data_IF_751366349258
#
_entry.id   IF_751366349258
#
_cell.length_a   1.000
_cell.length_b   1.000
_cell.length_c   1.000
_cell.angle_alpha   90.00
_cell.angle_beta   90.00
_cell.angle_gamma   90.00
#
_symmetry.space_group_name_H-M   'P 1'
#
loop_
_entity.id
_entity.type
_entity.pdbx_description
1 polymer ?
#
# COMPACT_ATOMS: atom_id res chain seq x y z
N UNK A 1 -14.30 -15.27 1.52
CA UNK A 1 -14.95 -16.06 1.28
C UNK A 1 -15.25 -17.34 1.65
N UNK A 2 -16.20 -18.20 1.31
CA UNK A 2 -16.71 -19.05 1.87
C UNK A 2 -16.62 -20.60 1.42
N UNK A 3 -16.86 -21.46 2.44
CA UNK A 3 -16.78 -22.99 2.28
C UNK A 3 -18.01 -23.38 1.19
N UNK A 4 -18.20 -24.47 1.08
CA UNK A 4 -19.34 -24.95 -0.03
C UNK A 4 -20.58 -25.36 1.21
N UNK A 5 -20.14 -25.48 2.83
CA UNK A 5 -21.21 -25.42 3.98
C UNK A 5 -21.46 -24.27 4.60
N UNK A 6 -21.02 -22.88 3.59
CA UNK A 6 -21.75 -21.98 4.29
C UNK A 6 -20.99 -20.69 5.49
N UNK A 7 -19.91 -21.60 5.68
CA UNK A 7 -18.59 -21.27 6.58
C UNK A 7 -17.53 -20.27 6.46
N UNK A 8 -17.19 -19.23 6.70
CA UNK A 8 -15.93 -18.52 6.19
C UNK A 8 -14.56 -19.57 6.05
N UNK A 9 -13.78 -19.26 4.68
CA UNK A 9 -12.64 -20.20 4.97
C UNK A 9 -11.94 -19.43 5.11
N UNK A 10 -11.07 -20.24 6.01
CA UNK A 10 -9.90 -19.92 7.18
C UNK A 10 -8.43 -19.61 6.16
N UNK A 11 -8.64 -19.37 4.56
CA UNK A 11 -7.19 -19.54 4.28
C UNK A 11 -7.58 -18.15 3.49
N UNK A 12 -8.79 -17.51 3.53
CA UNK A 12 -9.18 -15.72 2.87
C UNK A 12 -7.95 -15.11 4.05
N UNK A 13 -7.19 -14.43 3.22
CA UNK A 13 -6.29 -13.08 3.66
C UNK A 13 -7.02 -11.89 4.36
N UNK A 14 -8.29 -11.43 3.73
CA UNK A 14 -9.36 -10.64 4.29
C UNK A 14 -9.99 -11.97 5.85
N UNK A 15 -10.24 -12.44 5.77
CA UNK A 15 -11.05 -13.19 7.40
C UNK A 15 -9.89 -13.55 8.20
N UNK A 16 -8.78 -14.00 7.54
CA UNK A 16 -7.04 -13.97 8.88
C UNK A 16 -7.25 -12.96 9.61
N UNK A 17 -7.21 -11.70 8.66
CA UNK A 17 -6.82 -10.30 9.01
C UNK A 17 -8.09 -10.07 10.17
N UNK A 18 -9.44 -9.98 9.95
CA UNK A 18 -10.24 -9.73 10.86
C UNK A 18 -10.02 -10.63 11.85
N UNK A 19 -9.71 -12.11 12.40
CA UNK A 19 -9.30 -12.61 13.32
C UNK A 19 -8.22 -12.16 14.26
N UNK A 20 -7.02 -11.71 13.21
CA UNK A 20 -6.18 -10.86 14.00
C UNK A 20 -6.59 -9.42 15.16
N UNK A 21 -7.35 -9.36 14.11
CA UNK A 21 -7.90 -7.53 14.63
C UNK A 21 -8.81 -7.94 16.07
N UNK A 22 -9.65 -8.96 15.66
CA UNK A 22 -10.44 -9.91 16.90
C UNK A 22 -9.65 -9.93 18.04
N UNK A 23 -8.83 -10.63 18.10
CA UNK A 23 -7.42 -10.76 19.09
C UNK A 23 -7.03 -9.67 19.77
N UNK A 24 -6.78 -8.63 19.11
CA UNK A 24 -6.26 -7.28 19.48
C UNK A 24 -7.07 -6.44 20.00
N UNK A 25 -8.41 -6.60 19.55
CA UNK A 25 -9.64 -6.21 20.28
C UNK A 25 -10.00 -6.54 21.78
N UNK A 26 -10.04 -7.58 21.55
CA UNK A 26 -9.93 -8.62 23.22
C UNK A 26 -8.81 -8.18 23.81
N UNK A 27 -7.80 -7.21 23.94
CA UNK A 27 -6.77 -6.72 24.40
C UNK A 27 -6.67 -5.54 24.49
N UNK A 28 -7.85 -4.81 24.24
CA UNK A 28 -8.34 -3.61 23.82
C UNK A 28 -7.40 -2.58 23.14
N UNK A 29 -7.06 -3.18 22.09
CA UNK A 29 -6.54 -2.37 20.67
C UNK A 29 -7.33 -2.83 19.84
N UNK A 30 -7.19 -1.15 19.10
CA UNK A 30 -7.34 -1.19 17.69
C UNK A 30 -6.30 -0.82 16.94
N UNK A 31 -6.01 -1.71 15.71
CA UNK A 31 -4.82 -1.69 14.99
C UNK A 31 -5.08 -0.74 13.73
N UNK A 32 -4.54 0.25 13.55
CA UNK A 32 -4.49 0.95 12.72
C UNK A 32 -3.30 0.54 11.30
N UNK A 33 -3.37 1.22 10.45
CA UNK A 33 -2.39 0.64 9.25
C UNK A 33 -2.63 2.25 8.44
N UNK A 34 -1.44 3.00 7.71
CA UNK A 34 -1.26 3.96 6.45
C UNK A 34 -0.34 3.31 5.63
N UNK A 35 -1.21 2.25 4.70
CA UNK A 35 -0.24 1.67 3.00
C UNK A 35 0.35 2.86 2.50
N UNK A 36 1.39 3.02 2.05
CA UNK A 36 2.18 3.98 0.86
C UNK A 36 2.17 2.67 -0.67
N UNK A 37 1.54 3.37 -1.54
CA UNK A 37 1.46 2.65 -2.73
C UNK A 37 2.07 2.64 -3.78
N UNK A 38 3.32 2.61 -4.26
CA UNK A 38 4.24 2.62 -4.99
C UNK A 38 3.71 1.67 -6.51
N UNK A 39 3.95 2.36 -7.65
CA UNK A 39 3.90 1.24 -8.97
C UNK A 39 4.09 2.15 -9.85
N UNK A 40 4.23 1.48 -11.36
CA UNK A 40 4.71 1.50 -12.16
C UNK A 40 3.93 1.97 -13.45
N UNK A 41 3.91 2.85 -14.00
CA UNK A 41 3.38 3.21 -15.81
C UNK A 41 4.27 3.06 -16.90
N UNK A 42 3.59 2.04 -17.45
CA UNK A 42 4.28 1.68 -19.14
C UNK A 42 3.71 2.05 -19.94
N UNK A 43 4.22 2.49 -20.97
CA UNK A 43 3.71 2.47 -22.55
C UNK A 43 2.83 0.84 -22.99
N UNK A 44 2.51 0.88 -23.28
CA UNK A 44 1.27 -0.34 -24.24
C UNK A 44 2.63 -0.25 -25.18
N UNK A 45 2.04 -1.45 -26.08
CA UNK A 45 2.93 -1.68 -27.46
C UNK A 45 1.27 -1.17 -28.35
N UNK A 46 1.70 -1.27 -29.83
CA UNK A 46 0.85 -0.80 -30.68
C UNK A 46 -1.14 -2.15 -30.76
N UNK A 47 -0.96 -2.81 -29.89
CA UNK A 47 -1.77 -3.82 -29.67
C UNK A 47 -2.63 -3.81 -28.55
N UNK A 48 -2.42 -2.68 -27.92
CA UNK A 48 -2.71 -2.14 -26.27
C UNK A 48 -1.69 -3.42 -25.27
N UNK A 49 -0.55 -4.29 -25.42
CA UNK A 49 -0.56 -4.93 -24.61
C UNK A 49 0.42 -4.58 -23.76
N UNK A 50 1.05 -4.96 -22.34
CA UNK A 50 1.72 -4.25 -21.75
C UNK A 50 3.42 -4.48 -22.02
N UNK A 51 3.87 -3.93 -21.80
CA UNK A 51 5.50 -3.62 -22.26
C UNK A 51 6.23 -2.91 -21.07
N UNK A 52 6.99 -2.96 -20.77
CA UNK A 52 8.32 -2.71 -20.00
C UNK A 52 9.20 -1.07 -20.52
N UNK A 53 8.21 -0.55 -21.42
CA UNK A 53 8.50 0.43 -21.77
C UNK A 53 8.01 1.72 -21.22
N UNK A 54 9.09 2.65 -20.79
CA UNK A 54 9.36 3.51 -20.07
C UNK A 54 8.62 4.72 -20.42
N UNK A 55 7.44 5.36 -19.57
CA UNK A 55 6.91 6.36 -20.36
C UNK A 55 7.61 7.75 -19.89
N UNK A 56 8.25 8.08 -19.08
CA UNK A 56 9.58 9.21 -19.08
C UNK A 56 10.83 8.83 -18.69
N UNK A 57 11.46 10.02 -18.28
CA UNK A 57 12.75 10.09 -17.54
C UNK A 57 12.98 10.44 -16.26
N UNK A 58 11.54 10.57 -15.16
CA UNK A 58 11.68 11.43 -14.07
C UNK A 58 12.64 11.29 -13.31
N UNK A 59 12.70 11.97 -11.69
CA UNK A 59 13.49 11.23 -10.86
C UNK A 59 11.58 12.08 -9.17
N UNK A 60 13.12 11.70 -8.63
CA UNK A 60 11.81 11.94 -7.28
C UNK A 60 11.51 13.58 -7.17
N UNK A 61 10.19 13.38 -6.84
CA UNK A 61 9.68 14.83 -6.89
C UNK A 61 9.90 15.41 -8.03
N UNK A 62 10.10 15.19 -9.56
CA UNK A 62 9.72 15.76 -10.81
C UNK A 62 8.22 15.91 -11.04
N UNK A 63 7.93 17.30 -11.63
CA UNK A 63 6.58 17.67 -12.13
C UNK A 63 6.75 17.90 -13.28
N UNK A 64 5.57 18.18 -14.17
CA UNK A 64 5.60 18.57 -15.25
C UNK A 64 6.36 19.50 -16.39
N UNK A 65 7.19 19.61 -16.94
CA UNK A 65 6.58 18.60 -18.17
C UNK A 65 7.99 17.51 -18.27
N UNK A 66 8.23 17.12 -16.87
CA UNK A 66 9.16 15.91 -16.83
C UNK A 66 8.69 14.68 -16.09
N UNK A 67 7.20 14.75 -15.65
CA UNK A 67 6.32 13.68 -15.50
C UNK A 67 5.02 13.85 -15.88
N UNK A 68 5.46 13.20 -17.56
CA UNK A 68 3.86 12.80 -17.73
C UNK A 68 2.93 12.31 -17.26
N UNK A 69 3.29 11.58 -15.89
CA UNK A 69 2.29 10.26 -15.20
C UNK A 69 1.64 11.81 -14.36
N UNK A 70 1.93 12.68 -14.12
CA UNK A 70 0.74 13.46 -13.49
C UNK A 70 -0.34 13.62 -13.36
N UNK A 71 -0.80 13.72 -14.76
CA UNK A 71 -2.57 13.32 -15.27
C UNK A 71 -2.92 12.09 -15.02
N UNK A 72 -1.90 11.31 -14.77
CA UNK A 72 -2.41 9.65 -14.68
C UNK A 72 -3.05 9.58 -12.94
N UNK A 73 -1.93 10.59 -12.30
CA UNK A 73 -2.24 10.45 -10.56
C UNK A 73 -3.70 11.57 -10.82
N UNK A 74 -3.41 12.37 -11.21
CA UNK A 74 -4.24 13.79 -10.49
C UNK A 74 -5.87 12.69 -10.83
N UNK A 75 -6.17 11.69 -11.99
CA UNK A 75 -7.50 11.81 -11.96
C UNK A 75 -7.57 10.42 -11.12
N UNK A 76 -6.69 9.68 -10.83
CA UNK A 76 -6.48 8.70 -9.96
C UNK A 76 -6.77 9.19 -8.51
N UNK A 77 -6.42 10.46 -7.91
CA UNK A 77 -6.74 11.40 -7.34
C UNK A 77 -8.10 11.92 -7.01
N UNK A 78 -8.65 12.21 -7.90
CA UNK A 78 -9.91 12.74 -7.95
C UNK A 78 -10.51 11.71 -8.14
N UNK A 79 -10.37 10.50 -8.34
CA UNK A 79 -11.09 9.33 -8.43
C UNK A 79 -11.91 8.65 -7.42
N UNK A 80 -10.57 8.24 -6.66
CA UNK A 80 -9.92 7.73 -5.03
C UNK A 80 -10.65 8.57 -4.13
N UNK A 81 -10.57 10.40 -4.15
CA UNK A 81 -11.23 11.30 -3.22
C UNK A 81 -13.10 10.82 -3.08
N UNK A 82 -13.46 10.80 -4.67
CA UNK A 82 -15.04 10.29 -4.79
C UNK A 82 -15.52 9.23 -4.08
N UNK A 83 -14.70 8.28 -3.95
CA UNK A 83 -14.84 7.16 -3.54
C UNK A 83 -14.53 7.48 -2.32
N UNK A 84 -14.28 7.85 -1.26
CA UNK A 84 -14.04 8.10 0.17
C UNK A 84 -12.90 7.92 0.83
N UNK A 85 -11.67 8.20 -0.27
CA UNK A 85 -10.31 7.85 0.14
C UNK A 85 -10.28 9.72 0.39
N UNK A 86 -9.35 9.46 1.02
CA UNK A 86 -8.63 10.60 2.11
C UNK A 86 -6.77 10.77 1.68
N UNK A 87 -6.44 11.48 0.48
CA UNK A 87 -5.54 11.46 0.01
C UNK A 87 -4.19 12.43 0.56
N UNK A 88 -3.36 12.06 1.10
CA UNK A 88 -2.53 12.79 1.55
C UNK A 88 -1.28 13.29 0.64
N UNK A 89 -0.69 12.10 0.03
CA UNK A 89 0.21 12.70 -1.13
C UNK A 89 0.50 12.13 -2.48
N UNK A 90 1.26 12.72 -3.21
CA UNK A 90 0.98 11.99 -4.74
C UNK A 90 2.07 12.76 -5.47
N UNK A 91 3.01 11.68 -5.73
CA UNK A 91 3.91 12.52 -6.57
C UNK A 91 4.72 11.50 -7.71
N UNK A 92 5.74 11.70 -8.46
CA UNK A 92 6.64 11.35 -9.16
C UNK A 92 7.76 10.68 -8.29
N UNK A 93 7.97 9.38 -8.55
CA UNK A 93 8.92 8.23 -7.49
C UNK A 93 10.66 8.39 -7.76
N UNK A 94 11.55 8.09 -7.01
CA UNK A 94 13.01 7.33 -7.65
C UNK A 94 13.22 7.34 -8.99
N UNK A 95 12.36 5.62 -9.70
CA UNK A 95 12.27 5.32 -10.70
C UNK A 95 11.43 5.55 -11.75
N UNK A 96 12.62 6.16 -13.05
CA UNK A 96 11.59 6.29 -14.08
C UNK A 96 10.64 5.80 -14.06
N UNK A 97 9.53 6.90 -14.69
CA UNK A 97 8.05 5.74 -14.98
C UNK A 97 7.62 5.39 -13.42
N UNK A 98 8.01 5.90 -12.22
CA UNK A 98 7.30 5.30 -11.10
C UNK A 98 6.74 6.48 -10.04
N UNK A 99 5.60 6.29 -9.73
CA UNK A 99 4.85 6.91 -9.25
C UNK A 99 4.61 6.80 -7.64
N UNK A 100 3.79 7.36 -6.57
CA UNK A 100 3.34 7.14 -5.56
C UNK A 100 1.96 7.78 -5.39
N UNK A 101 1.10 7.09 -4.45
CA UNK A 101 0.35 7.58 -3.60
C UNK A 101 -0.25 7.47 -2.70
N UNK A 102 -0.53 8.12 -1.61
CA UNK A 102 -0.41 8.11 -0.44
C UNK A 102 -1.72 8.46 0.71
N UNK A 103 -2.49 7.36 1.40
CA UNK A 103 -3.87 8.34 1.48
C UNK A 103 -3.98 7.56 3.68
N UNK A 104 -4.41 8.45 4.07
CA UNK A 104 -4.83 8.70 5.33
C UNK A 104 -4.90 7.21 6.15
N UNK A 105 -4.18 7.09 7.12
CA UNK A 105 -4.51 5.75 7.80
C UNK A 105 -5.70 5.79 8.70
N UNK A 106 -5.92 4.28 8.89
CA UNK A 106 -7.32 3.72 9.36
C UNK A 106 -7.28 2.48 9.96
N UNK A 107 -8.23 2.09 10.20
CA UNK A 107 -8.56 0.28 10.35
C UNK A 107 -7.86 -0.36 9.60
N UNK A 108 -7.34 -1.28 9.78
CA UNK A 108 -6.86 -2.43 9.39
C UNK A 108 -6.94 -2.67 7.99
N UNK A 109 -8.13 -3.42 8.19
CA UNK A 109 -9.47 -4.09 7.28
C UNK A 109 -9.86 -3.25 6.08
N UNK A 110 -10.39 -2.10 6.72
CA UNK A 110 -10.74 -0.79 5.47
C UNK A 110 -9.55 -0.31 4.59
N UNK A 111 -8.29 -0.32 5.15
CA UNK A 111 -6.94 -0.40 4.65
C UNK A 111 -7.03 -1.46 3.66
N UNK A 112 -6.62 -2.69 3.99
CA UNK A 112 -6.77 -3.87 3.25
C UNK A 112 -7.81 -3.78 1.96
N UNK A 113 -9.36 -3.60 2.25
CA UNK A 113 -9.93 -3.05 1.40
C UNK A 113 -9.69 -2.11 0.51
N UNK A 114 -9.41 -0.89 1.06
CA UNK A 114 -9.00 0.14 -0.24
C UNK A 114 -7.30 -0.16 -0.99
N UNK A 115 -6.18 -0.74 -0.63
CA UNK A 115 -5.07 -0.96 -1.19
C UNK A 115 -5.89 -2.19 -2.32
N UNK A 116 -6.60 -3.04 -2.53
CA UNK A 116 -7.20 -3.73 -3.76
C UNK A 116 -8.15 -2.80 -4.82
N UNK A 117 -8.64 -2.15 -4.00
CA UNK A 117 -9.18 -0.78 -4.38
C UNK A 117 -8.90 -0.05 -5.34
N UNK A 118 -7.50 0.59 -4.98
CA UNK A 118 -6.69 1.29 -5.39
C UNK A 118 -6.24 0.99 -6.63
N UNK A 119 -5.84 -0.43 -6.31
CA UNK A 119 -5.12 -1.40 -7.36
C UNK A 119 -6.32 -1.35 -8.68
N UNK A 120 -6.87 -1.65 -8.48
CA UNK A 120 -8.29 -2.29 -9.74
C UNK A 120 -8.42 -1.07 -10.39
N UNK A 121 -8.45 0.33 -9.52
CA UNK A 121 -8.78 2.07 -9.72
C UNK A 121 -7.45 1.96 -10.64
N UNK A 122 -6.36 2.31 -10.23
CA UNK A 122 -4.73 2.35 -11.08
C UNK A 122 -4.65 2.16 -12.58
N UNK A 123 -5.13 0.66 -12.20
CA UNK A 123 -4.91 -0.10 -13.50
C UNK A 123 -5.87 -0.08 -14.37
N UNK A 124 -7.51 0.85 -14.13
CA UNK A 124 -8.59 1.06 -15.51
C UNK A 124 -7.72 2.06 -15.59
N UNK A 125 -7.62 3.37 -14.85
CA UNK A 125 -7.42 4.70 -14.86
C UNK A 125 -6.17 4.92 -16.13
N UNK A 126 -4.98 3.87 -15.94
CA UNK A 126 -3.90 3.73 -16.61
C UNK A 126 -4.53 3.53 -18.02
N UNK A 127 -5.61 2.58 -18.09
CA UNK A 127 -5.39 1.73 -19.36
C UNK A 127 -6.43 2.83 -20.13
N UNK A 128 -7.44 3.89 -19.48
CA UNK A 128 -8.01 4.67 -20.32
C UNK A 128 -6.78 5.37 -21.14
N UNK A 129 -5.59 5.58 -20.42
CA UNK A 129 -4.63 6.53 -20.98
C UNK A 129 -4.14 6.08 -21.75
N UNK A 130 -3.91 5.06 -22.05
CA UNK A 130 -3.10 4.01 -23.09
C UNK A 130 -1.77 3.55 -22.34
N UNK A 131 -1.96 3.54 -21.01
CA UNK A 131 -0.85 3.00 -19.96
C UNK A 131 -1.11 1.61 -19.59
N UNK A 132 0.00 1.12 -18.45
CA UNK A 132 -0.06 -0.26 -17.91
C UNK A 132 0.66 0.19 -16.35
N UNK A 133 -0.46 0.39 -15.80
CA UNK A 133 -0.32 0.35 -14.42
C UNK A 133 0.27 -1.20 -13.89
N UNK A 134 1.81 -0.82 -13.28
CA UNK A 134 2.15 -2.68 -12.61
C UNK A 134 2.27 -1.97 -10.94
N UNK A 135 2.23 -2.90 -10.27
CA UNK A 135 2.81 -2.89 -8.84
C UNK A 135 3.44 -3.97 -8.91
N UNK A 136 4.19 -4.77 -9.89
CA UNK A 136 5.40 -5.84 -9.78
C UNK A 136 6.32 -4.98 -8.67
N UNK A 137 7.06 -5.67 -7.62
CA UNK A 137 8.11 -4.94 -6.61
C UNK A 137 8.95 -4.81 -7.29
N UNK A 138 9.82 -5.30 -8.33
CA UNK A 138 10.73 -5.27 -9.20
C UNK A 138 11.15 -5.39 -11.01
N UNK A 139 9.65 -4.96 -11.88
CA UNK A 139 9.26 -4.79 -13.13
C UNK A 139 10.97 -4.55 -13.69
N UNK A 140 11.58 -3.72 -13.21
CA UNK A 140 13.21 -3.37 -13.77
C UNK A 140 14.12 -3.29 -13.30
N UNK A 141 15.08 -4.30 -13.52
CA UNK A 141 16.73 -4.82 -13.18
C UNK A 141 16.80 -3.52 -12.91
N UNK A 142 17.89 -3.27 -11.94
CA UNK A 142 19.18 -2.37 -11.93
C UNK A 142 18.35 -0.76 -11.52
N UNK A 143 17.43 -0.85 -11.35
CA UNK A 143 16.84 0.21 -10.97
C UNK A 143 15.55 0.49 -9.59
N UNK A 144 14.97 1.48 -9.51
CA UNK A 144 14.08 1.60 -7.67
C UNK A 144 13.12 0.24 -7.83
N UNK A 145 12.82 0.09 -7.08
CA UNK A 145 11.55 -0.76 -7.26
C UNK A 145 10.23 -0.23 -6.62
N UNK A 146 8.84 -0.90 -6.73
CA UNK A 146 8.17 -0.46 -5.66
C UNK A 146 7.71 -0.84 -4.51
N UNK A 147 7.58 -0.27 -3.55
CA UNK A 147 7.40 -0.81 -2.07
C UNK A 147 5.53 -0.83 -1.85
N UNK A 148 5.30 -1.70 -0.78
CA UNK A 148 4.06 -1.00 -0.16
C UNK A 148 4.35 -0.70 1.92
N UNK A 149 5.34 0.14 2.17
CA UNK A 149 5.00 0.27 3.18
C UNK A 149 3.94 0.54 3.83
N UNK A 150 3.96 0.09 5.24
CA UNK A 150 3.03 -0.10 6.21
C UNK A 150 2.86 0.34 7.26
N UNK A 151 2.82 1.62 7.68
CA UNK A 151 3.16 2.28 8.87
C UNK A 151 2.00 1.99 9.77
N UNK A 152 2.18 1.19 10.93
CA UNK A 152 1.60 0.88 11.90
C UNK A 152 1.20 1.30 12.93
N UNK A 153 0.13 1.34 13.69
CA UNK A 153 0.10 1.90 14.95
C UNK A 153 -1.38 1.12 15.64
N UNK A 154 -1.20 0.92 17.21
CA UNK A 154 -2.22 0.42 18.22
C UNK A 154 -2.42 1.58 18.83
N UNK A 155 -4.13 1.82 18.95
CA UNK A 155 -4.58 2.80 19.47
C UNK A 155 -5.32 2.05 20.70
N UNK A 156 -5.02 2.77 21.87
CA UNK A 156 -6.27 2.17 23.33
C UNK A 156 -6.66 3.42 24.13
N UNK A 157 -7.76 3.56 23.86
CA UNK A 157 -8.47 4.42 24.88
C UNK A 157 -8.39 5.86 24.18
N UNK A 158 -8.07 5.81 22.79
CA UNK A 158 -7.81 7.05 22.35
C UNK A 158 -6.49 7.35 21.47
N UNK A 159 -5.80 6.98 22.34
CA UNK A 159 -3.65 6.96 22.39
C UNK A 159 -3.39 5.87 21.87
N UNK A 160 -2.39 6.71 20.83
CA UNK A 160 -1.27 5.76 20.09
C UNK A 160 -0.47 4.92 21.63
N UNK A 161 -0.62 3.90 21.85
CA UNK A 161 0.14 3.40 22.72
C UNK A 161 1.74 2.89 22.76
N UNK A 162 2.43 3.11 21.37
CA UNK A 162 3.48 3.33 20.63
C UNK A 162 4.50 4.28 21.27
N UNK A 163 3.44 5.27 21.59
CA UNK A 163 4.65 6.74 21.86
C UNK A 163 4.97 6.72 23.52
N UNK A 164 5.72 6.56 23.36
CA UNK A 164 6.21 7.60 25.22
C UNK A 164 7.08 8.75 25.37
N UNK A 165 6.97 9.71 25.67
CA UNK A 165 7.50 11.01 25.80
C UNK A 165 8.77 10.35 26.80
N UNK A 166 9.00 9.80 27.71
CA UNK A 166 9.85 9.36 28.29
C UNK A 166 10.87 7.98 28.18
N UNK A 167 10.19 7.41 27.26
CA UNK A 167 10.75 6.43 26.42
C UNK A 167 12.00 6.53 25.85
N UNK A 168 12.92 5.32 25.59
CA UNK A 168 13.80 5.58 24.69
C UNK A 168 13.46 5.68 23.16
N UNK A 169 13.88 6.69 22.54
CA UNK A 169 13.52 6.87 21.51
C UNK A 169 12.03 7.08 20.87
N UNK A 170 11.70 7.41 22.73
CA UNK A 170 10.14 7.92 22.33
C UNK A 170 8.94 6.51 22.01
N UNK A 171 9.57 5.26 22.53
CA UNK A 171 9.00 4.43 22.05
C UNK A 171 8.93 3.74 23.51
N UNK A 172 7.01 3.31 23.36
CA UNK A 172 6.78 2.39 24.83
C UNK A 172 7.05 1.30 24.81
N UNK A 173 6.98 0.39 25.93
CA UNK A 173 7.21 -1.30 25.84
C UNK A 173 6.37 -1.68 24.87
N UNK A 174 5.22 -1.78 24.62
CA UNK A 174 4.18 -2.18 23.23
C UNK A 174 5.07 -2.02 22.19
N UNK A 175 5.61 -0.43 21.89
CA UNK A 175 6.13 -0.59 20.66
C UNK A 175 7.52 -1.36 20.53
N UNK A 176 7.90 -1.48 21.89
CA UNK A 176 9.31 -2.81 21.64
C UNK A 176 8.60 -3.62 21.37
N UNK A 177 7.83 -4.72 22.33
CA UNK A 177 7.03 -5.48 22.23
C UNK A 177 6.73 -6.18 20.43
N UNK A 178 5.31 -4.69 19.86
CA UNK A 178 5.54 -5.31 18.68
C UNK A 178 6.83 -5.21 17.29
N UNK A 179 8.04 -4.50 17.65
CA UNK A 179 9.07 -4.52 16.60
C UNK A 179 9.44 -5.92 17.26
N UNK A 180 9.62 -6.61 18.58
CA UNK A 180 10.38 -8.20 18.90
C UNK A 180 9.55 -9.08 17.86
N UNK A 181 8.19 -8.56 17.75
CA UNK A 181 7.38 -9.87 17.25
C UNK A 181 7.43 -10.22 15.46
N UNK A 182 7.55 -8.95 15.00
CA UNK A 182 7.75 -8.69 13.41
C UNK A 182 9.25 -9.04 13.17
N UNK A 183 10.57 -8.74 14.01
CA UNK A 183 11.73 -9.07 14.15
C UNK A 183 11.30 -10.70 14.20
N UNK A 184 10.96 -11.49 14.91
CA UNK A 184 10.48 -12.63 14.89
C UNK A 184 9.95 -13.82 13.74
N UNK A 185 9.12 -12.84 13.02
CA UNK A 185 8.20 -13.67 12.46
C UNK A 185 8.78 -13.20 10.71
N UNK A 186 9.69 -12.72 11.13
CA UNK A 186 10.11 -11.61 9.62
C UNK A 186 10.30 -13.16 8.52
N UNK A 187 10.59 -14.13 9.12
CA UNK A 187 11.53 -14.92 7.54
C UNK A 187 9.58 -15.36 7.47
N UNK A 188 8.86 -15.52 8.10
CA UNK A 188 7.27 -16.08 7.33
C UNK A 188 6.99 -14.84 7.04
N UNK A 189 6.44 -13.82 7.32
CA UNK A 189 5.99 -12.30 6.48
C UNK A 189 6.79 -12.34 5.33
N UNK A 190 7.76 -12.70 5.38
CA UNK A 190 8.73 -12.18 4.13
C UNK A 190 8.74 -13.52 2.73
N UNK A 191 7.89 -14.44 3.08
CA UNK A 191 7.52 -15.62 2.22
C UNK A 191 6.39 -15.20 1.72
N UNK A 192 5.52 -14.46 1.94
CA UNK A 192 3.93 -14.24 1.87
C UNK A 192 4.02 -12.63 1.01
N UNK A 193 4.66 -11.87 1.77
CA UNK A 193 4.30 -10.43 1.53
C UNK A 193 5.66 -10.02 0.49
N UNK A 194 6.99 -10.84 0.44
CA UNK A 194 7.79 -10.79 -0.57
C UNK A 194 8.02 -11.80 -1.58
N UNK A 195 6.86 -13.03 -2.11
CA UNK A 195 7.20 -13.69 -3.02
C UNK A 195 8.19 -13.34 -4.23
N UNK A 196 9.29 -13.78 -4.51
CA UNK A 196 10.48 -13.25 -5.81
C UNK A 196 9.40 -13.74 -7.01
#
# INVERSE_FOLDING_TARGET
VYTTHGEPFTGDPRYILREQMAKAAALGYTFNVGPEMEFFLFRQDEFGRPTVNLQDHGGYFDQTPTDPGEDVRRDLVTQLSEMGFNIEASHHEVAPSQHEIDFTYGDALSMADKVVTFKFAAKTLALKRGLHATFMPKPIYGINGSGMHVNCSLMKDGKNVFFDPDGEHQLSDDARYFIGGLLKHVEGITRIANPT
#
